data_IF_333709373004
#
_entry.id   IF_333709373004
#
_cell.length_a   1.000
_cell.length_b   1.000
_cell.length_c   1.000
_cell.angle_alpha   90.00
_cell.angle_beta   90.00
_cell.angle_gamma   90.00
#
_symmetry.space_group_name_H-M   'P 1'
#
loop_
_entity.id
_entity.type
_entity.pdbx_description
1 polymer ?
#
# COMPACT_ATOMS: atom_id res chain seq x y z
N UNK A 1 -13.75 -14.61 -28.95
CA UNK A 1 -13.40 -15.55 -28.57
C UNK A 1 -12.03 -16.03 -28.55
N UNK A 2 -11.19 -16.51 -27.14
CA UNK A 2 -10.11 -16.72 -27.53
C UNK A 2 -9.88 -17.89 -28.10
N UNK A 3 -8.60 -18.09 -29.06
CA UNK A 3 -7.95 -19.48 -29.87
C UNK A 3 -7.54 -20.29 -28.87
N UNK A 4 -7.73 -21.56 -28.88
CA UNK A 4 -6.57 -22.46 -27.98
C UNK A 4 -5.77 -23.32 -29.02
N UNK A 5 -4.84 -23.75 -29.13
CA UNK A 5 -4.10 -24.48 -29.74
C UNK A 5 -3.64 -25.64 -29.16
N UNK A 6 -3.92 -26.56 -29.68
CA UNK A 6 -3.61 -28.25 -29.09
C UNK A 6 -2.06 -28.48 -29.29
N UNK A 7 -1.10 -28.29 -28.84
CA UNK A 7 0.46 -28.96 -29.23
C UNK A 7 0.63 -30.11 -29.01
N UNK A 8 0.84 -31.08 -29.25
CA UNK A 8 1.12 -32.74 -29.02
C UNK A 8 2.28 -32.85 -29.01
N UNK A 9 2.66 -32.38 -27.45
CA UNK A 9 3.94 -32.25 -26.78
C UNK A 9 4.70 -33.89 -27.19
N UNK A 10 4.32 -34.84 -27.29
CA UNK A 10 4.99 -36.45 -27.53
C UNK A 10 5.62 -36.17 -29.35
N UNK A 11 5.16 -34.97 -30.01
CA UNK A 11 5.70 -35.05 -31.38
C UNK A 11 6.98 -33.68 -31.08
N UNK A 12 7.00 -33.32 -30.08
CA UNK A 12 8.14 -32.12 -29.92
C UNK A 12 9.70 -32.84 -30.25
N UNK A 13 10.48 -32.90 -30.88
CA UNK A 13 11.57 -33.54 -30.78
C UNK A 13 13.15 -32.72 -30.04
N UNK A 14 12.42 -31.29 -29.12
CA UNK A 14 13.10 -31.14 -28.23
C UNK A 14 14.10 -30.01 -29.08
N UNK A 15 13.70 -29.63 -30.24
CA UNK A 15 14.28 -28.42 -31.09
C UNK A 15 13.80 -27.36 -30.93
N UNK A 16 14.38 -25.86 -30.26
CA UNK A 16 13.70 -24.99 -29.67
C UNK A 16 14.08 -24.02 -31.10
N UNK A 17 13.85 -23.30 -31.97
CA UNK A 17 13.50 -22.37 -32.40
C UNK A 17 12.72 -21.16 -32.31
N UNK A 18 11.76 -21.26 -31.92
CA UNK A 18 10.75 -19.95 -31.50
C UNK A 18 10.39 -19.79 -29.74
N UNK A 19 9.20 -18.66 -29.38
CA UNK A 19 9.20 -18.81 -28.20
C UNK A 19 8.32 -19.79 -27.74
N UNK A 20 7.07 -20.73 -28.80
CA UNK A 20 6.24 -21.12 -28.00
C UNK A 20 7.40 -22.89 -27.91
N UNK A 21 8.21 -23.48 -28.69
CA UNK A 21 8.93 -23.94 -28.57
C UNK A 21 9.80 -24.14 -27.18
N UNK A 22 10.25 -22.92 -26.85
CA UNK A 22 10.47 -22.71 -25.57
C UNK A 22 9.64 -23.21 -24.36
N UNK A 23 8.68 -22.90 -24.69
CA UNK A 23 7.49 -23.69 -23.80
C UNK A 23 7.29 -24.57 -23.77
N UNK A 24 7.64 -24.97 -24.78
CA UNK A 24 7.04 -26.59 -25.05
C UNK A 24 7.55 -27.49 -24.29
N UNK A 25 9.37 -26.95 -24.76
CA UNK A 25 10.58 -27.71 -23.97
C UNK A 25 10.20 -28.00 -22.21
N UNK A 26 10.06 -26.39 -22.39
CA UNK A 26 9.85 -25.88 -20.39
C UNK A 26 8.94 -26.91 -20.29
N UNK A 27 7.74 -27.22 -20.59
CA UNK A 27 7.03 -28.11 -19.86
C UNK A 27 6.99 -29.58 -19.96
N UNK A 28 7.69 -30.13 -21.05
CA UNK A 28 8.01 -31.05 -21.29
C UNK A 28 8.74 -31.71 -20.18
N UNK A 29 9.79 -31.05 -20.06
CA UNK A 29 11.36 -31.41 -19.55
C UNK A 29 11.22 -30.53 -18.13
N UNK A 30 10.43 -29.81 -17.71
CA UNK A 30 10.21 -29.17 -16.58
C UNK A 30 11.25 -28.29 -15.89
N UNK A 31 11.60 -27.84 -16.93
CA UNK A 31 13.20 -26.89 -16.93
C UNK A 31 13.37 -26.09 -17.66
N UNK A 32 13.71 -25.04 -16.98
CA UNK A 32 13.77 -23.62 -18.19
C UNK A 32 15.12 -23.39 -18.58
N UNK A 33 15.72 -22.69 -19.37
CA UNK A 33 17.01 -23.24 -19.36
C UNK A 33 17.06 -21.23 -19.41
N UNK A 34 18.40 -21.39 -19.30
CA UNK A 34 18.87 -19.73 -18.82
C UNK A 34 18.75 -18.72 -20.42
N UNK A 35 19.13 -19.73 -21.90
CA UNK A 35 19.44 -19.00 -22.44
C UNK A 35 17.64 -18.67 -22.88
N UNK A 36 16.31 -19.14 -22.40
CA UNK A 36 15.11 -19.15 -22.79
C UNK A 36 14.82 -17.46 -22.40
N UNK A 37 14.50 -16.84 -23.43
CA UNK A 37 13.77 -15.46 -23.57
C UNK A 37 12.30 -15.42 -23.83
N UNK A 38 11.45 -16.28 -24.70
CA UNK A 38 10.23 -16.36 -24.79
C UNK A 38 9.60 -15.38 -23.05
N UNK A 39 8.63 -14.42 -23.70
CA UNK A 39 7.99 -13.20 -22.79
C UNK A 39 6.98 -14.27 -21.78
N UNK A 40 7.38 -13.65 -20.38
CA UNK A 40 6.97 -14.68 -19.17
C UNK A 40 7.42 -15.77 -18.99
N UNK A 41 8.24 -16.42 -19.67
CA UNK A 41 9.29 -17.75 -19.15
C UNK A 41 9.92 -17.88 -18.12
N UNK A 42 10.67 -16.70 -17.67
CA UNK A 42 10.96 -16.59 -16.11
C UNK A 42 9.92 -16.37 -14.70
N UNK A 43 9.20 -16.39 -15.26
CA UNK A 43 7.92 -16.35 -14.08
C UNK A 43 7.62 -18.08 -14.03
N UNK A 44 8.02 -18.78 -15.28
CA UNK A 44 7.81 -20.26 -14.76
C UNK A 44 9.07 -20.78 -14.52
N UNK A 45 10.72 -20.28 -14.41
CA UNK A 45 11.78 -20.55 -14.52
C UNK A 45 10.99 -20.58 -12.48
N UNK A 46 10.86 -19.28 -12.06
CA UNK A 46 10.85 -18.97 -10.31
C UNK A 46 9.87 -19.89 -10.03
N UNK A 47 9.05 -20.28 -10.83
CA UNK A 47 7.75 -21.79 -10.07
C UNK A 47 8.21 -22.38 -10.08
N UNK A 48 9.20 -23.08 -11.35
CA UNK A 48 9.90 -24.62 -11.44
C UNK A 48 10.34 -25.02 -10.16
N UNK A 49 11.86 -24.04 -10.12
CA UNK A 49 12.46 -23.65 -9.09
C UNK A 49 12.09 -24.04 -7.39
N UNK A 50 10.72 -22.78 -7.09
CA UNK A 50 10.42 -23.49 -6.13
C UNK A 50 9.70 -24.47 -5.97
N UNK A 51 8.58 -25.12 -6.68
CA UNK A 51 8.55 -26.24 -7.08
C UNK A 51 9.17 -27.94 -6.78
N UNK A 52 10.79 -27.31 -7.47
CA UNK A 52 11.77 -28.53 -7.23
C UNK A 52 12.42 -28.30 -6.06
N UNK A 53 12.30 -27.31 -5.26
CA UNK A 53 13.14 -26.85 -3.61
C UNK A 53 12.31 -28.58 -3.16
N UNK A 54 13.08 -28.45 -2.17
CA UNK A 54 12.81 -29.50 -1.16
C UNK A 54 12.03 -28.66 0.13
N UNK A 55 11.64 -29.38 1.05
CA UNK A 55 10.40 -29.25 2.11
C UNK A 55 11.43 -28.17 2.93
N UNK A 56 12.51 -28.23 3.23
CA UNK A 56 13.58 -27.73 3.89
C UNK A 56 13.57 -25.96 3.39
N UNK A 57 13.99 -26.14 2.26
CA UNK A 57 13.97 -24.68 1.17
C UNK A 57 12.92 -24.34 1.10
N UNK A 58 11.87 -24.43 0.50
CA UNK A 58 10.36 -24.33 0.76
C UNK A 58 9.97 -23.19 2.12
N UNK A 59 10.52 -23.87 3.21
CA UNK A 59 10.08 -23.69 4.61
C UNK A 59 11.09 -22.46 4.73
N UNK A 60 12.12 -22.24 4.44
CA UNK A 60 12.83 -21.05 4.77
C UNK A 60 12.20 -19.88 3.67
N UNK A 61 12.19 -20.25 2.64
CA UNK A 61 11.55 -19.40 1.65
C UNK A 61 10.31 -18.52 2.04
N UNK A 62 9.28 -19.36 2.38
CA UNK A 62 8.29 -18.91 3.15
C UNK A 62 8.05 -18.10 4.02
N UNK A 63 9.06 -18.84 5.16
CA UNK A 63 9.20 -17.27 5.90
C UNK A 63 10.03 -16.54 5.77
N UNK A 64 10.68 -15.80 4.86
CA UNK A 64 11.54 -15.10 4.80
C UNK A 64 10.10 -13.94 4.01
N UNK A 65 9.87 -14.60 3.35
CA UNK A 65 8.29 -13.71 2.42
C UNK A 65 7.56 -13.46 3.70
N UNK A 66 7.02 -14.32 4.35
CA UNK A 66 6.32 -13.92 5.31
C UNK A 66 6.84 -12.85 6.54
N UNK A 67 7.99 -12.55 6.57
CA UNK A 67 8.79 -11.68 7.21
C UNK A 67 8.83 -10.18 6.53
N UNK A 68 9.09 -10.17 5.19
CA UNK A 68 8.82 -9.56 4.78
C UNK A 68 7.72 -8.59 4.55
N UNK A 69 6.50 -9.67 4.46
CA UNK A 69 5.48 -8.73 4.41
C UNK A 69 4.88 -8.30 4.94
N UNK A 70 5.42 -8.79 6.60
CA UNK A 70 4.83 -8.16 8.12
C UNK A 70 5.53 -7.16 8.26
N UNK A 71 7.05 -6.43 8.02
CA UNK A 71 7.97 -5.31 8.11
C UNK A 71 6.88 -4.52 7.25
N UNK A 72 6.34 -5.37 6.13
CA UNK A 72 6.02 -4.29 4.85
C UNK A 72 4.21 -3.11 5.72
N UNK A 73 3.60 -4.60 6.13
CA UNK A 73 2.60 -3.77 6.80
C UNK A 73 2.82 -3.11 7.92
N UNK A 74 3.93 -3.34 8.49
CA UNK A 74 3.91 -2.40 9.99
C UNK A 74 4.24 -1.09 9.75
N UNK A 75 4.90 -0.97 8.38
CA UNK A 75 5.74 0.24 7.88
C UNK A 75 4.05 0.90 7.23
N UNK A 76 3.49 0.63 6.18
CA UNK A 76 2.27 1.14 5.74
C UNK A 76 1.20 1.78 6.73
N UNK A 77 1.24 0.82 8.08
CA UNK A 77 0.35 0.82 9.30
C UNK A 77 0.95 2.47 10.02
N UNK A 78 2.11 2.36 9.95
CA UNK A 78 2.59 3.48 10.82
C UNK A 78 2.95 4.63 9.61
N UNK A 79 2.82 4.47 8.51
CA UNK A 79 2.89 5.83 7.79
C UNK A 79 1.19 6.63 8.11
N UNK A 80 0.24 5.43 7.81
CA UNK A 80 -0.72 5.93 7.49
C UNK A 80 -1.34 6.54 9.34
N UNK A 81 -1.19 5.82 10.38
CA UNK A 81 -1.13 6.54 11.80
C UNK A 81 -0.43 7.95 11.57
N UNK A 82 0.97 8.32 11.18
CA UNK A 82 1.71 9.48 11.20
C UNK A 82 0.92 10.55 10.18
N UNK A 83 0.34 9.78 9.23
CA UNK A 83 -0.21 10.67 8.55
C UNK A 83 -1.42 11.30 8.77
N UNK A 84 -2.57 10.37 9.45
CA UNK A 84 -4.22 10.77 10.06
C UNK A 84 -3.62 11.98 11.54
N UNK A 85 -2.58 11.31 12.32
CA UNK A 85 -2.01 12.35 13.08
C UNK A 85 -1.14 13.76 12.91
N UNK A 86 -0.37 13.93 11.66
CA UNK A 86 -0.09 15.12 11.56
C UNK A 86 -1.14 15.70 10.54
N UNK A 87 -2.55 15.24 10.13
CA UNK A 87 -3.55 16.08 9.63
C UNK A 87 -4.15 16.73 10.70
N UNK A 88 -4.27 15.99 11.47
CA UNK A 88 -4.90 16.55 12.87
C UNK A 88 -4.74 17.69 13.50
N UNK A 89 -3.08 17.56 13.60
CA UNK A 89 -2.33 18.54 14.63
C UNK A 89 -2.44 19.71 13.61
N UNK A 90 -2.28 19.66 11.96
CA UNK A 90 -2.44 20.73 11.17
C UNK A 90 -3.49 21.39 11.40
N UNK A 91 -4.91 20.65 11.30
CA UNK A 91 -6.24 21.24 11.54
C UNK A 91 -6.26 22.20 13.04
N UNK A 92 -5.80 21.39 14.02
CA UNK A 92 -5.31 22.03 15.29
C UNK A 92 -4.85 23.67 15.08
N UNK A 93 -4.16 24.00 14.25
CA UNK A 93 -2.58 24.86 14.07
C UNK A 93 -3.13 25.95 13.27
N UNK A 94 -3.90 25.63 12.33
CA UNK A 94 -5.06 26.30 11.52
C UNK A 94 -6.28 26.62 12.13
N UNK A 95 -6.74 26.17 13.00
CA UNK A 95 -7.79 26.91 13.69
C UNK A 95 -7.28 27.65 14.58
N UNK A 96 -6.00 28.09 15.16
CA UNK A 96 -5.43 28.59 16.59
C UNK A 96 -5.39 29.61 15.51
N UNK A 97 -4.73 29.56 14.31
CA UNK A 97 -3.95 30.66 13.54
C UNK A 97 -5.29 31.86 13.07
N UNK A 98 -6.66 30.71 13.02
CA UNK A 98 -7.17 31.85 12.71
C UNK A 98 -8.15 32.45 12.96
N UNK A 99 -8.34 31.68 14.20
CA UNK A 99 -8.79 32.23 15.97
C UNK A 99 -7.64 33.68 16.16
N UNK A 100 -6.54 33.76 16.19
CA UNK A 100 -5.65 34.66 16.18
C UNK A 100 -6.20 36.01 15.44
N UNK A 101 -6.06 35.49 14.33
CA UNK A 101 -6.26 36.58 13.04
C UNK A 101 -7.53 37.50 13.13
N UNK A 102 -8.46 36.65 13.79
CA UNK A 102 -9.59 37.22 13.64
C UNK A 102 -10.54 37.96 15.16
N UNK A 103 -9.96 37.45 16.15
CA UNK A 103 -9.88 37.71 17.65
C UNK A 103 -9.13 38.18 18.10
N UNK A 104 -7.48 38.25 18.01
CA UNK A 104 -6.20 38.33 18.27
C UNK A 104 -5.70 37.43 19.34
N UNK A 105 -5.13 37.78 20.60
CA UNK A 105 -4.57 36.53 21.13
C UNK A 105 -5.81 35.89 21.70
N UNK A 106 -5.14 34.67 21.68
CA UNK A 106 -6.06 33.43 22.23
C UNK A 106 -6.13 33.55 23.72
N UNK A 107 -6.61 33.10 24.62
CA UNK A 107 -6.75 32.83 25.87
C UNK A 107 -6.36 31.35 26.09
N UNK A 108 -5.92 31.44 27.08
CA UNK A 108 -4.98 30.04 27.35
C UNK A 108 -5.89 28.59 27.62
N UNK A 109 -6.81 28.97 28.45
CA UNK A 109 -8.13 28.06 28.01
C UNK A 109 -8.82 27.72 26.78
N UNK A 110 -8.92 28.74 25.83
CA UNK A 110 -9.13 28.17 24.32
C UNK A 110 -8.10 27.47 23.40
N UNK A 111 -6.91 28.01 23.69
CA UNK A 111 -5.86 26.79 23.46
C UNK A 111 -5.97 25.48 23.47
N UNK A 112 -6.12 25.14 24.61
CA UNK A 112 -6.46 24.24 25.52
C UNK A 112 -7.22 23.16 25.05
N UNK A 113 -8.61 24.01 24.66
CA UNK A 113 -9.88 23.47 24.60
C UNK A 113 -9.53 22.88 23.16
N UNK A 114 -8.75 23.77 21.71
CA UNK A 114 -8.21 23.67 20.59
C UNK A 114 -7.71 22.47 20.77
N UNK A 115 -6.42 21.97 20.93
CA UNK A 115 -5.72 20.90 21.53
C UNK A 115 -6.35 19.52 21.57
N UNK A 116 -7.30 19.87 22.55
CA UNK A 116 -7.66 18.66 23.28
C UNK A 116 -8.92 18.25 22.65
N UNK A 117 -9.65 18.87 20.91
CA UNK A 117 -10.45 18.72 20.92
C UNK A 117 -10.47 17.53 19.98
N UNK A 118 -11.83 16.66 19.45
CA UNK A 118 -12.19 15.38 18.36
C UNK A 118 -12.20 16.53 17.32
N UNK A 119 -11.64 15.69 16.00
CA UNK A 119 -11.80 15.80 14.67
C UNK A 119 -13.27 16.80 14.05
N UNK A 120 -14.39 16.29 14.96
CA UNK A 120 -15.93 16.68 14.69
C UNK A 120 -15.59 17.93 15.02
N UNK A 121 -15.39 18.53 16.51
CA UNK A 121 -15.01 19.72 16.87
C UNK A 121 -14.95 20.76 16.40
N UNK A 122 -13.43 20.25 15.59
CA UNK A 122 -12.85 21.15 14.84
C UNK A 122 -12.64 21.21 13.66
N UNK A 123 -13.61 20.57 12.81
CA UNK A 123 -14.57 20.67 12.02
C UNK A 123 -15.79 21.77 12.04
N UNK A 124 -16.62 21.66 13.14
CA UNK A 124 -17.58 22.52 13.26
C UNK A 124 -16.87 23.51 13.52
N UNK A 125 -15.74 23.88 14.44
CA UNK A 125 -15.14 25.38 14.98
C UNK A 125 -14.43 25.80 13.54
N UNK A 126 -13.86 25.16 12.20
CA UNK A 126 -13.96 25.74 11.41
C UNK A 126 -14.71 26.49 10.45
N UNK A 127 -16.02 25.81 10.28
CA UNK A 127 -17.20 26.31 9.76
C UNK A 127 -17.25 27.31 10.37
N UNK A 128 -17.85 27.50 12.02
CA UNK A 128 -18.18 28.36 12.85
C UNK A 128 -17.73 30.20 12.51
N UNK A 129 -16.23 29.78 12.65
CA UNK A 129 -15.25 31.12 12.77
C UNK A 129 -15.73 32.05 11.08
N UNK A 130 -15.79 31.31 10.29
CA UNK A 130 -16.01 31.89 9.10
C UNK A 130 -16.93 33.38 9.20
N UNK A 131 -18.27 32.77 10.19
CA UNK A 131 -19.08 33.38 10.33
C UNK A 131 -18.98 34.49 11.91
N UNK A 132 -18.73 33.77 12.41
CA UNK A 132 -19.17 34.28 14.32
C UNK A 132 -17.85 35.39 14.13
N UNK A 133 -19.00 36.19 15.10
CA UNK A 133 -18.48 37.78 15.00
C UNK A 133 -17.74 37.98 16.58
N UNK A 134 -17.77 36.71 17.68
CA UNK A 134 -16.89 36.39 18.65
C UNK A 134 -16.04 35.24 18.77
N UNK A 135 -15.55 35.30 19.93
CA UNK A 135 -14.96 33.60 20.63
C UNK A 135 -16.05 32.63 20.56
N UNK A 136 -16.85 33.26 21.71
CA UNK A 136 -18.09 32.14 22.30
C UNK A 136 -18.68 32.00 21.23
N UNK A 137 -19.22 32.66 20.04
CA UNK A 137 -20.02 32.19 19.12
C UNK A 137 -19.46 30.60 17.74
N UNK A 138 -17.74 31.00 18.15
CA UNK A 138 -17.77 29.66 17.88
C UNK A 138 -17.31 28.48 18.08
N UNK A 139 -17.31 28.41 19.74
CA UNK A 139 -17.33 26.87 20.52
C UNK A 139 -18.54 26.93 21.36
N UNK A 140 -19.41 27.28 21.61
CA UNK A 140 -21.14 27.38 21.82
C UNK A 140 -21.31 26.12 21.22
N UNK A 141 -22.11 25.44 22.25
CA UNK A 141 -22.94 24.33 22.01
C UNK A 141 -23.91 23.51 21.25
N UNK A 142 -24.45 24.90 20.80
CA UNK A 142 -25.84 25.21 20.44
C UNK A 142 -25.46 24.52 18.85
#
# INVERSE_FOLDING_TARGET
FPEYYLIPLNAFKDIVLDDVDQWVYAFKNNEVLDEFTAPGIGALKEKLDYLGMDEKERRRFDRHVDYARSDWGMIEHAKEEGREEGRGEGEVALLKRLLGYKFGPLPATVEERVDKARTEELALWERRILGAETLDAVFDDS
#
